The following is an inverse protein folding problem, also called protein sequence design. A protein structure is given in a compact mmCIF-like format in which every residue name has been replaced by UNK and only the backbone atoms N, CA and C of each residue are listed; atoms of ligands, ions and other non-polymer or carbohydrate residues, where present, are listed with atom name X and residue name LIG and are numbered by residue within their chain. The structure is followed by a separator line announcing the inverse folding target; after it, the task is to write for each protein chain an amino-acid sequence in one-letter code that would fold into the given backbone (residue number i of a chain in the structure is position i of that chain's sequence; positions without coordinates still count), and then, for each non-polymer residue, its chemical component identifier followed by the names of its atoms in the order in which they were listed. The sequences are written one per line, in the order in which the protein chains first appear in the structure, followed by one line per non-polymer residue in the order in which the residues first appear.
data_IF_263715815506
#
_entry.id   IF_263715815506
#
_cell.length_a   1.000
_cell.length_b   1.000
_cell.length_c   1.000
_cell.angle_alpha   90.00
_cell.angle_beta   90.00
_cell.angle_gamma   90.00
#
_symmetry.space_group_name_H-M   'P 1'
#
loop_
_entity.id
_entity.type
_entity.pdbx_description
1 polymer ?
#
# COMPACT_ATOMS: atom_id res chain seq x y z
N UNK A 1 1.84 12.82 3.17
CA UNK A 1 1.08 12.10 4.25
C UNK A 1 0.53 10.79 3.60
N UNK A 2 0.51 10.58 2.14
CA UNK A 2 0.50 9.20 2.10
C UNK A 2 1.95 8.54 1.96
N UNK A 3 2.97 9.01 1.88
CA UNK A 3 3.94 8.33 2.05
C UNK A 3 4.57 7.74 3.55
N UNK A 4 3.75 8.21 4.35
CA UNK A 4 3.66 8.29 6.22
C UNK A 4 3.24 7.16 6.50
N UNK A 5 1.84 6.88 5.61
CA UNK A 5 0.62 5.95 5.25
C UNK A 5 1.66 4.95 5.08
N UNK A 6 2.15 4.55 4.19
CA UNK A 6 2.95 3.64 3.65
C UNK A 6 4.49 2.99 4.39
N UNK A 7 4.69 3.82 4.97
CA UNK A 7 5.78 3.84 6.27
C UNK A 7 5.11 3.01 6.77
N UNK A 8 4.24 3.36 7.68
CA UNK A 8 3.47 2.52 8.75
C UNK A 8 2.73 2.01 8.62
N UNK A 9 2.33 1.50 6.98
CA UNK A 9 1.61 0.07 6.72
C UNK A 9 2.93 -1.28 6.89
N UNK A 10 4.37 -0.73 5.89
CA UNK A 10 4.90 -1.54 5.95
C UNK A 10 5.32 -1.66 7.39
N UNK A 11 5.67 -0.97 8.42
CA UNK A 11 6.02 -1.67 9.81
C UNK A 11 4.95 -2.55 10.00
N UNK A 12 3.50 -2.07 9.96
CA UNK A 12 2.91 -2.93 10.60
C UNK A 12 2.77 -4.15 10.10
N UNK A 13 3.27 -4.29 8.62
CA UNK A 13 3.24 -5.84 7.73
C UNK A 13 4.53 -6.59 8.54
N UNK A 14 5.97 -6.02 8.82
CA UNK A 14 6.86 -6.45 9.23
C UNK A 14 6.91 -6.71 10.83
N UNK A 15 6.31 -6.05 11.46
CA UNK A 15 6.24 -6.12 12.39
C UNK A 15 5.20 -7.54 12.83
N UNK A 16 5.84 -8.89 12.93
CA UNK A 16 5.80 -10.50 13.61
C UNK A 16 4.12 -10.90 13.66
N UNK A 17 3.66 -11.76 13.70
CA UNK A 17 2.32 -12.36 13.43
C UNK A 17 1.40 -12.38 14.10
N UNK A 18 1.42 -11.33 14.96
CA UNK A 18 0.58 -11.19 16.07
C UNK A 18 -0.85 -10.34 15.93
N UNK A 19 -1.90 -10.86 16.37
CA UNK A 19 -3.32 -10.48 15.90
C UNK A 19 -3.82 -9.41 15.84
N UNK A 20 -3.31 -8.33 17.10
CA UNK A 20 -3.35 -6.83 16.98
C UNK A 20 -2.74 -6.04 15.80
N UNK A 21 -1.46 -6.57 15.25
CA UNK A 21 -0.82 -5.92 14.30
C UNK A 21 -1.61 -5.99 12.85
N UNK A 22 -2.05 -7.32 13.07
CA UNK A 22 -3.02 -7.64 11.73
C UNK A 22 -4.37 -7.04 11.30
N UNK A 23 -4.74 -6.50 12.49
CA UNK A 23 -6.07 -6.32 13.17
C UNK A 23 -5.83 -4.08 12.76
N UNK A 24 -4.24 -3.65 13.31
CA UNK A 24 -3.92 -2.39 13.39
C UNK A 24 -3.86 -2.10 11.51
N UNK A 25 -3.25 -3.51 11.03
CA UNK A 25 -2.76 -3.47 9.18
C UNK A 25 -4.19 -3.33 8.99
N UNK A 26 -5.51 -3.89 9.13
CA UNK A 26 -6.88 -4.00 7.93
C UNK A 26 -7.06 -2.58 8.20
N UNK A 27 -7.04 -2.25 9.60
CA UNK A 27 -7.43 -0.24 10.11
C UNK A 27 -6.49 0.23 9.08
N UNK A 28 -5.27 0.17 8.86
CA UNK A 28 -4.68 1.54 8.45
C UNK A 28 -5.40 1.08 6.74
N UNK A 29 -5.00 -0.11 6.31
CA UNK A 29 -5.91 0.08 5.02
C UNK A 29 -7.01 0.20 4.40
N UNK A 30 -8.06 0.15 5.57
CA UNK A 30 -9.38 0.49 4.98
C UNK A 30 -9.16 2.18 5.51
N UNK A 31 -8.45 3.09 5.88
CA UNK A 31 -8.43 4.32 6.01
C UNK A 31 -7.98 4.61 5.40
N UNK A 32 -6.66 4.11 4.74
CA UNK A 32 -5.89 4.79 2.93
C UNK A 32 -6.85 4.25 2.02
N UNK A 33 -7.55 3.03 2.04
CA UNK A 33 -9.04 3.41 0.98
C UNK A 33 -10.27 4.33 0.70
N UNK A 34 -10.55 4.82 2.19
CA UNK A 34 -11.16 6.33 2.53
C UNK A 34 -10.82 7.18 1.99
N UNK A 35 -9.25 7.41 1.91
CA UNK A 35 -8.91 8.51 1.69
C UNK A 35 -8.70 8.42 0.14
N UNK A 36 -8.38 7.23 -0.15
CA UNK A 36 -8.31 6.94 -1.74
C UNK A 36 -9.80 7.42 -2.36
N UNK A 37 -10.71 6.62 -1.64
CA UNK A 37 -12.26 7.29 -2.68
C UNK A 37 -12.43 8.61 -2.68
N UNK A 38 -11.54 9.37 -1.68
CA UNK A 38 -12.31 11.12 -2.11
C UNK A 38 -11.34 11.68 -2.94
N UNK A 39 -10.11 11.46 -4.14
CA UNK A 39 -9.29 11.60 -4.62
C UNK A 39 -9.87 11.20 -5.95
N UNK A 40 -9.84 12.11 -7.08
CA UNK A 40 -9.89 12.25 -8.58
C UNK A 40 -9.28 10.44 -9.21
N UNK A 41 -9.85 9.82 -10.35
CA UNK A 41 -9.82 8.55 -10.81
C UNK A 41 -8.12 8.63 -10.70
N UNK A 42 -7.51 9.37 -11.29
CA UNK A 42 -5.93 9.31 -11.95
C UNK A 42 -5.09 8.94 -10.10
N UNK A 43 -5.30 9.79 -9.70
CA UNK A 43 -4.98 9.99 -8.62
C UNK A 43 -4.96 8.96 -7.52
N UNK A 44 -6.55 8.17 -7.48
CA UNK A 44 -6.50 6.96 -7.18
C UNK A 44 -5.95 5.71 -7.44
N UNK A 45 -5.64 5.54 -8.90
CA UNK A 45 -4.68 4.20 -9.47
C UNK A 45 -3.11 4.64 -8.87
N UNK A 46 -2.55 5.45 -8.76
CA UNK A 46 -1.02 6.13 -8.78
C UNK A 46 -1.28 5.80 -6.60
N UNK A 47 -2.50 6.33 -6.10
CA UNK A 47 -2.31 5.60 -4.56
C UNK A 47 -2.79 4.28 -4.50
N UNK A 48 -3.19 4.05 -5.22
CA UNK A 48 -3.45 2.14 -5.18
C UNK A 48 -2.13 1.62 -5.68
N UNK A 49 -1.49 2.06 -6.15
CA UNK A 49 -0.34 1.18 -6.82
C UNK A 49 1.11 1.51 -5.97
N UNK A 50 1.06 2.52 -5.26
CA UNK A 50 1.85 3.30 -4.36
C UNK A 50 1.77 2.09 -3.08
N UNK A 51 0.58 1.87 -3.02
CA UNK A 51 0.03 1.01 -1.63
C UNK A 51 0.39 -0.66 -1.67
N UNK A 52 0.38 -1.12 -3.68
CA UNK A 52 0.06 -2.45 -3.49
C UNK A 52 1.75 -2.57 -3.52
N UNK A 53 2.44 -1.77 -4.04
CA UNK A 53 3.89 -1.79 -3.93
C UNK A 53 4.39 -1.91 -2.85
N UNK A 54 4.17 -1.29 -1.90
CA UNK A 54 4.68 -0.82 -0.24
C UNK A 54 4.26 -1.83 0.32
N UNK A 55 2.97 -2.74 0.12
CA UNK A 55 2.49 -4.06 0.56
C UNK A 55 3.74 -5.57 0.35
N UNK A 56 3.66 -5.26 -0.88
CA UNK A 56 4.44 -6.03 -1.58
C UNK A 56 5.62 -5.87 -1.28
N UNK A 57 6.92 -5.62 -1.11
CA UNK A 57 8.22 -5.05 -0.63
C UNK A 57 8.04 -5.38 0.95
N UNK A 58 7.06 -4.90 1.77
CA UNK A 58 6.42 -5.45 3.13
C UNK A 58 6.38 -7.00 3.62
N UNK A 59 5.69 -7.35 2.43
CA UNK A 59 5.38 -9.19 3.30
C UNK A 59 6.80 -10.22 2.28
N UNK A 60 7.91 -9.16 1.78
CA UNK A 60 9.60 -9.72 1.55
C UNK A 60 8.99 -10.02 0.39
N UNK A 61 8.34 -9.43 -0.66
CA UNK A 61 8.48 -9.40 -2.20
C UNK A 61 9.78 -8.88 -3.37
N UNK A 62 10.06 -9.51 -3.76
CA UNK A 62 10.84 -8.88 -4.50
C UNK A 62 10.60 -7.08 -4.96
N UNK A 63 11.82 -6.41 -5.06
CA UNK A 63 11.66 -4.73 -5.79
C UNK A 63 11.63 -5.06 -7.94
N UNK A 64 12.18 -6.19 -8.26
CA UNK A 64 12.60 -6.92 -9.35
C UNK A 64 11.06 -7.38 -10.34
N UNK A 65 10.15 -7.83 -9.00
CA UNK A 65 8.67 -8.16 -9.44
C UNK A 65 7.84 -7.06 -9.78
N UNK A 66 8.18 -6.09 -9.53
CA UNK A 66 7.30 -4.54 -9.33
C UNK A 66 7.69 -3.74 -10.43
N UNK A 67 9.43 -3.34 -10.53
CA UNK A 67 9.75 -2.76 -11.11
C UNK A 67 9.69 -2.84 -12.77
N UNK A 68 9.05 -2.10 -13.40
CA UNK A 68 8.07 -2.34 -14.29
C UNK A 68 6.57 -2.59 -14.58
N UNK A 69 6.03 -2.65 -13.49
CA UNK A 69 4.45 -2.92 -13.43
C UNK A 69 3.69 -1.39 -13.46
N UNK A 70 4.42 -0.52 -14.01
CA UNK A 70 3.37 1.15 -14.13
C UNK A 70 2.09 1.14 -14.97
N UNK A 71 1.42 1.45 -13.92
CA UNK A 71 0.21 2.00 -14.93
C UNK A 71 -0.01 2.98 -15.97
N UNK A 72 1.22 3.45 -16.07
CA UNK A 72 1.58 4.39 -17.40
C UNK A 72 1.42 3.84 -19.12
N UNK A 73 1.39 2.00 -18.61
CA UNK A 73 1.06 1.19 -19.42
C UNK A 73 -0.57 1.96 -19.93
N UNK A 74 -1.16 2.77 -20.79
CA UNK A 74 -2.50 2.80 -21.06
C UNK A 74 -2.76 2.11 -22.31
N UNK A 75 -3.61 1.55 -22.09
CA UNK A 75 -4.15 0.46 -22.82
C UNK A 75 -5.89 1.52 -23.68
#
# INVERSE_FOLDING_TARGET
MLDLDIQELASLTTAGGDLENFERLFSKLKEMKDKAATLPHEQRKLHAEKVAKAFWMAIGGDRDEIEGLSSDEEH
#
